data_IF_164628903136
#
_entry.id   IF_164628903136
#
_cell.length_a   1.000
_cell.length_b   1.000
_cell.length_c   1.000
_cell.angle_alpha   90.00
_cell.angle_beta   90.00
_cell.angle_gamma   90.00
#
_symmetry.space_group_name_H-M   'P 1'
#
loop_
_entity.id
_entity.type
_entity.pdbx_description
1 polymer ?
#
# COMPACT_ATOMS: atom_id res chain seq x y z
N UNK A 1 -27.30 -4.45 -17.03
CA UNK A 1 -25.77 -3.97 -16.97
C UNK A 1 -24.95 -4.70 -16.42
N UNK A 2 -24.87 -5.01 -14.96
CA UNK A 2 -23.96 -5.20 -14.48
C UNK A 2 -22.95 -6.90 -14.91
N UNK A 3 -24.80 -7.41 -15.08
CA UNK A 3 -23.94 -8.49 -15.39
C UNK A 3 -23.25 -8.63 -17.06
N UNK A 4 -23.62 -7.95 -17.97
CA UNK A 4 -22.49 -7.84 -18.88
C UNK A 4 -21.29 -7.11 -18.58
N UNK A 5 -20.76 -6.23 -17.78
CA UNK A 5 -19.66 -6.01 -17.52
C UNK A 5 -19.11 -6.93 -16.51
N UNK A 6 -19.56 -7.87 -16.05
CA UNK A 6 -18.30 -8.40 -15.19
C UNK A 6 -18.29 -9.94 -15.97
N UNK A 7 -19.11 -9.84 -17.45
CA UNK A 7 -18.56 -11.01 -18.63
C UNK A 7 -17.75 -10.18 -19.69
N UNK A 8 -17.63 -8.99 -19.53
CA UNK A 8 -16.76 -8.48 -20.00
C UNK A 8 -14.99 -8.34 -19.64
N UNK A 9 -15.56 -7.71 -18.14
CA UNK A 9 -14.14 -8.23 -17.27
C UNK A 9 -13.18 -9.22 -17.11
N UNK A 10 -14.13 -10.20 -16.81
CA UNK A 10 -13.33 -11.70 -17.10
C UNK A 10 -12.85 -11.52 -18.73
N UNK A 11 -12.79 -11.25 -19.58
CA UNK A 11 -12.29 -11.54 -20.85
C UNK A 11 -10.92 -10.71 -20.68
N UNK A 12 -11.62 -8.97 -20.57
CA UNK A 12 -10.14 -8.30 -20.40
C UNK A 12 -9.59 -8.59 -18.98
N UNK A 13 -9.52 -9.29 -18.15
CA UNK A 13 -8.89 -9.83 -17.40
C UNK A 13 -7.84 -10.56 -18.10
N UNK A 14 -8.55 -11.79 -18.80
CA UNK A 14 -7.47 -13.04 -19.44
C UNK A 14 -6.33 -12.44 -20.32
N UNK A 15 -6.68 -10.96 -21.25
CA UNK A 15 -6.19 -10.36 -22.30
C UNK A 15 -4.87 -9.54 -21.26
N UNK A 16 -5.66 -8.93 -20.22
CA UNK A 16 -4.41 -8.09 -19.60
C UNK A 16 -3.82 -8.14 -18.91
N UNK A 17 -4.05 -9.01 -17.96
CA UNK A 17 -3.33 -9.82 -16.66
C UNK A 17 -1.84 -9.98 -17.05
N UNK A 18 -1.56 -10.91 -17.88
CA UNK A 18 -0.24 -11.18 -18.63
C UNK A 18 1.05 -9.88 -18.62
N UNK A 19 0.02 -8.71 -19.08
CA UNK A 19 0.86 -7.80 -19.41
C UNK A 19 0.90 -6.40 -18.53
N UNK A 20 0.28 -6.40 -17.03
CA UNK A 20 -0.05 -5.95 -16.06
C UNK A 20 1.36 -5.75 -15.47
N UNK A 21 2.18 -4.38 -15.00
CA UNK A 21 3.84 -4.79 -14.07
C UNK A 21 3.04 -5.46 -13.14
N UNK A 22 4.39 -6.25 -13.06
CA UNK A 22 4.33 -7.39 -11.55
C UNK A 22 3.92 -6.89 -10.35
N UNK A 23 4.50 -5.32 -10.20
CA UNK A 23 3.89 -4.64 -8.91
C UNK A 23 3.12 -3.99 -8.84
N UNK A 24 2.39 -3.81 -9.57
CA UNK A 24 0.65 -3.89 -9.40
C UNK A 24 0.10 -5.02 -8.67
N UNK A 25 -0.77 -4.86 -7.55
CA UNK A 25 -1.36 -5.55 -7.01
C UNK A 25 -2.97 -5.24 -6.95
N UNK A 26 -3.22 -4.16 -6.98
CA UNK A 26 -4.50 -4.23 -6.51
C UNK A 26 -5.86 -4.73 -7.85
N UNK A 27 -6.59 -5.12 -8.01
CA UNK A 27 -7.77 -5.45 -8.93
C UNK A 27 -7.09 -6.84 -9.62
N UNK A 28 -6.13 -7.43 -9.55
CA UNK A 28 -5.64 -8.86 -10.20
C UNK A 28 -6.05 -9.73 -9.13
N UNK A 29 -6.15 -10.85 -10.05
CA UNK A 29 -6.29 -12.12 -9.46
C UNK A 29 -5.09 -12.65 -8.59
N UNK A 30 -5.14 -13.56 -7.60
CA UNK A 30 -4.38 -13.84 -6.94
C UNK A 30 -3.16 -13.11 -7.04
N UNK A 31 -3.40 -11.88 -6.36
CA UNK A 31 -2.82 -10.53 -5.81
C UNK A 31 -3.55 -10.15 -4.44
N UNK A 32 -2.93 -10.41 -3.42
CA UNK A 32 -3.34 -9.52 -2.04
C UNK A 32 -2.63 -8.47 -1.90
N UNK A 33 -3.30 -7.91 -0.54
CA UNK A 33 -2.97 -6.83 0.33
C UNK A 33 -1.41 -7.62 0.94
N UNK A 34 -1.46 -8.89 1.36
CA UNK A 34 -0.32 -9.35 2.32
C UNK A 34 0.57 -9.71 1.09
N UNK A 35 0.69 -9.90 0.05
CA UNK A 35 1.68 -9.92 -1.14
C UNK A 35 2.53 -8.33 -1.11
N UNK A 36 1.41 -7.44 -1.21
CA UNK A 36 2.17 -5.96 -1.46
C UNK A 36 3.25 -5.69 -0.24
N UNK A 37 2.76 -6.04 0.55
CA UNK A 37 3.56 -5.67 1.99
C UNK A 37 4.69 -6.31 2.56
N UNK A 38 4.38 -7.92 2.51
CA UNK A 38 5.46 -9.08 2.32
C UNK A 38 6.78 -8.31 1.19
N UNK A 39 6.17 -8.13 -0.10
CA UNK A 39 7.00 -7.68 -1.10
C UNK A 39 7.87 -6.51 -0.90
N UNK A 40 7.15 -5.89 -0.16
CA UNK A 40 7.87 -3.98 0.22
C UNK A 40 8.80 -4.36 1.50
N UNK A 41 8.69 -5.15 2.52
CA UNK A 41 9.26 -5.41 3.51
C UNK A 41 10.39 -6.89 3.34
N UNK A 42 10.43 -7.32 1.97
CA UNK A 42 10.92 -8.38 1.54
C UNK A 42 12.64 -7.26 1.20
N UNK A 43 11.95 -6.25 0.09
CA UNK A 43 13.39 -5.38 -0.39
C UNK A 43 13.55 -4.82 0.70
N UNK A 44 12.94 -4.10 1.58
CA UNK A 44 13.94 -3.35 2.78
C UNK A 44 14.56 -3.97 3.74
N UNK A 45 14.15 -5.25 3.90
CA UNK A 45 14.80 -6.39 5.11
C UNK A 45 16.30 -6.68 4.18
N UNK A 46 15.73 -7.13 3.26
CA UNK A 46 17.29 -7.92 2.52
C UNK A 46 18.18 -6.69 1.87
N UNK A 47 17.81 -5.53 1.58
CA UNK A 47 18.74 -4.45 1.79
C UNK A 47 19.31 -4.23 2.97
N UNK A 48 18.63 -4.13 4.00
CA UNK A 48 18.96 -3.75 5.33
C UNK A 48 20.05 -4.83 5.58
N UNK A 49 20.56 -6.10 5.43
CA UNK A 49 21.60 -6.43 5.59
C UNK A 49 22.79 -6.37 5.66
N UNK A 50 22.65 -5.23 4.59
CA UNK A 50 24.14 -5.10 4.12
C UNK A 50 24.96 -3.87 4.79
N UNK A 51 26.05 -3.97 5.04
CA UNK A 51 26.19 -2.39 6.03
C UNK A 51 26.29 -1.40 5.36
N UNK A 52 26.43 -0.17 5.64
CA UNK A 52 25.97 0.99 4.98
C UNK A 52 24.82 1.45 4.07
N UNK A 53 23.88 0.44 4.40
CA UNK A 53 22.77 0.11 3.81
C UNK A 53 21.53 1.43 5.02
N UNK A 54 20.53 1.76 3.85
CA UNK A 54 18.99 2.23 4.55
C UNK A 54 18.23 2.39 3.81
N UNK A 55 17.20 2.41 4.07
CA UNK A 55 15.81 2.12 2.94
C UNK A 55 14.88 3.54 3.43
N UNK A 56 14.81 3.84 2.23
CA UNK A 56 13.69 5.30 2.11
C UNK A 56 12.46 4.89 1.53
N UNK A 57 11.18 4.88 2.57
CA UNK A 57 10.05 4.47 1.58
C UNK A 57 9.16 5.90 1.92
N UNK A 58 8.53 6.29 0.51
CA UNK A 58 7.73 7.42 0.52
C UNK A 58 6.37 7.06 0.36
N UNK A 59 5.37 6.68 1.02
CA UNK A 59 4.06 6.76 0.59
C UNK A 59 3.32 7.64 -0.32
N UNK A 60 2.91 7.88 -1.57
CA UNK A 60 2.45 8.61 -2.09
C UNK A 60 0.65 8.32 -2.33
N UNK A 61 -0.18 9.27 -2.08
CA UNK A 61 -1.40 9.48 -2.62
C UNK A 61 -1.53 10.27 -3.61
N UNK A 62 -1.66 9.85 -5.27
CA UNK A 62 -2.40 10.30 -5.83
C UNK A 62 -3.51 9.92 -6.88
N UNK A 63 -4.14 11.03 -7.29
CA UNK A 63 -5.79 11.08 -8.13
C UNK A 63 -5.94 11.73 -9.29
N UNK A 64 -7.07 11.25 -9.67
CA UNK A 64 -7.57 12.47 -10.99
C UNK A 64 -8.27 13.66 -9.80
N UNK A 65 -7.79 14.72 -10.75
CA UNK A 65 -8.09 16.13 -10.32
C UNK A 65 -9.80 16.20 -9.74
N UNK A 66 -10.12 16.42 -8.97
CA UNK A 66 -11.82 16.94 -8.32
C UNK A 66 -11.60 18.72 -9.59
N UNK A 67 -12.40 18.07 -10.95
CA UNK A 67 -12.77 18.99 -11.58
C UNK A 67 -14.30 19.53 -11.20
N UNK A 68 -14.91 20.82 -10.85
CA UNK A 68 -16.04 21.22 -11.39
C UNK A 68 -15.95 22.09 -12.34
N UNK A 69 -17.33 21.93 -13.31
CA UNK A 69 -17.69 22.22 -14.64
C UNK A 69 -18.48 23.20 -14.34
N UNK A 70 -18.43 24.44 -14.90
CA UNK A 70 -20.02 25.54 -14.79
C UNK A 70 -20.44 25.14 -15.99
N UNK A 71 -21.92 25.00 -16.92
CA UNK A 71 -22.02 24.46 -17.89
C UNK A 71 -23.14 26.02 -18.33
N UNK A 72 -22.86 26.84 -19.06
CA UNK A 72 -23.40 27.89 -19.57
C UNK A 72 -23.92 29.27 -18.76
N UNK A 73 -24.61 30.14 -19.04
CA UNK A 73 -24.35 31.24 -18.48
C UNK A 73 -25.35 31.59 -17.13
N UNK A 74 -25.73 30.22 -17.02
CA UNK A 74 -26.47 29.76 -15.13
C UNK A 74 -25.75 29.14 -14.50
N UNK A 75 -25.75 28.76 -13.21
CA UNK A 75 -24.72 28.47 -12.63
C UNK A 75 -25.78 27.39 -12.05
N UNK A 76 -25.66 26.28 -12.50
CA UNK A 76 -26.51 25.19 -11.65
C UNK A 76 -25.53 24.52 -10.01
N UNK A 77 -26.55 23.97 -9.97
CA UNK A 77 -26.24 23.10 -8.15
C UNK A 77 -24.73 22.06 -8.51
N UNK A 78 -24.14 22.40 -8.25
CA UNK A 78 -22.50 21.22 -8.18
C UNK A 78 -22.72 19.76 -8.61
N UNK A 79 -22.95 20.00 -9.66
CA UNK A 79 -22.48 18.55 -10.72
C UNK A 79 -21.27 18.24 -10.03
N UNK A 80 -20.93 16.68 -9.50
CA UNK A 80 -19.48 16.15 -9.85
C UNK A 80 -19.48 15.19 -10.79
N UNK A 81 -18.96 15.79 -11.69
CA UNK A 81 -18.35 15.34 -12.65
C UNK A 81 -16.87 14.28 -12.16
N UNK A 82 -17.48 13.09 -12.08
CA UNK A 82 -16.00 12.27 -11.93
C UNK A 82 -15.43 12.33 -12.87
N UNK A 83 -14.13 12.68 -13.04
CA UNK A 83 -13.04 12.41 -14.25
C UNK A 83 -12.45 10.83 -14.35
N UNK A 84 -13.28 9.84 -12.84
CA UNK A 84 -13.31 8.28 -12.66
C UNK A 84 -14.71 7.70 -13.04
N UNK A 85 -14.12 7.07 -13.17
CA UNK A 85 -15.52 6.08 -13.69
C UNK A 85 -16.79 6.10 -12.39
N UNK A 86 -18.11 5.77 -12.60
CA UNK A 86 -18.46 6.09 -11.40
C UNK A 86 -18.47 4.93 -10.22
N UNK A 87 -18.57 5.10 -9.19
CA UNK A 87 -18.57 4.47 -7.85
C UNK A 87 -19.65 3.06 -7.88
N UNK A 88 -18.76 1.99 -8.13
CA UNK A 88 -19.92 0.99 -8.02
C UNK A 88 -19.93 -0.01 -9.83
N UNK A 89 -19.08 0.97 -10.71
CA UNK A 89 -19.03 0.32 -11.90
C UNK A 89 -17.79 -0.69 -11.76
N UNK A 90 -18.20 -2.10 -12.46
CA UNK A 90 -17.44 -3.13 -12.53
C UNK A 90 -16.31 -2.98 -12.78
N UNK A 91 -16.53 -2.33 -13.88
CA UNK A 91 -14.88 -2.09 -14.68
C UNK A 91 -13.74 -0.93 -14.41
N UNK A 92 -14.06 -0.37 -13.89
CA UNK A 92 -13.48 0.92 -13.15
C UNK A 92 -12.18 0.66 -12.97
N UNK A 93 -12.13 -0.35 -11.61
CA UNK A 93 -10.90 -0.61 -11.28
C UNK A 93 -9.92 -1.60 -11.84
N UNK A 94 -10.29 -2.05 -13.15
CA UNK A 94 -9.53 -2.53 -14.14
C UNK A 94 -8.88 -1.60 -15.23
N UNK A 95 -9.77 -0.20 -15.35
CA UNK A 95 -9.44 0.92 -16.58
C UNK A 95 -8.58 1.92 -15.79
N UNK A 96 -8.72 1.59 -14.15
CA UNK A 96 -7.08 2.25 -13.26
C UNK A 96 -6.18 1.70 -13.74
N UNK A 97 -6.18 0.40 -13.28
CA UNK A 97 -5.32 -0.25 -13.00
C UNK A 97 -4.14 -0.44 -14.61
N UNK A 98 -5.38 -0.48 -15.83
CA UNK A 98 -4.76 -0.16 -17.11
C UNK A 98 -3.87 1.61 -17.58
N UNK A 99 -4.84 2.58 -16.76
CA UNK A 99 -4.42 3.97 -17.07
C UNK A 99 -3.21 3.71 -15.78
N UNK A 100 -2.57 3.27 -15.15
CA UNK A 100 -1.21 3.17 -14.35
C UNK A 100 -0.10 2.26 -14.80
N UNK A 101 -0.82 1.56 -15.54
CA UNK A 101 0.70 0.34 -15.53
C UNK A 101 2.28 1.08 -16.12
N UNK A 102 1.79 1.89 -17.17
CA UNK A 102 3.16 2.55 -17.41
C UNK A 102 3.78 3.32 -16.27
N UNK A 103 3.23 3.88 -15.22
CA UNK A 103 4.21 4.04 -14.29
C UNK A 103 4.81 2.94 -13.61
N UNK A 104 5.77 2.97 -13.73
CA UNK A 104 7.07 1.84 -13.56
C UNK A 104 8.40 2.86 -12.85
N UNK A 105 8.58 1.74 -12.07
CA UNK A 105 10.58 2.42 -11.39
C UNK A 105 11.60 1.75 -12.76
N UNK A 106 11.73 2.79 -13.27
CA UNK A 106 13.43 2.41 -14.05
C UNK A 106 14.74 2.23 -13.36
N UNK A 107 14.66 2.20 -12.36
CA UNK A 107 16.36 1.97 -11.42
C UNK A 107 16.00 0.70 -10.59
N UNK A 108 17.34 -0.08 -10.47
CA UNK A 108 17.54 -1.49 -9.97
C UNK A 108 17.16 -1.50 -8.39
N UNK A 109 17.67 0.01 -8.16
CA UNK A 109 17.89 0.55 -6.22
C UNK A 109 16.49 0.73 -5.84
N UNK A 110 15.37 1.16 -6.88
CA UNK A 110 14.20 1.72 -6.30
C UNK A 110 12.62 1.03 -7.36
N UNK A 111 11.89 0.88 -5.83
CA UNK A 111 11.07 -0.36 -5.96
C UNK A 111 9.60 0.80 -6.32
N UNK A 112 8.61 0.56 -7.06
CA UNK A 112 7.43 1.01 -7.04
C UNK A 112 6.75 0.24 -7.02
N UNK A 113 5.74 0.39 -5.91
CA UNK A 113 4.62 -1.23 -5.81
C UNK A 113 3.56 0.05 -6.05
N UNK A 114 2.39 -0.40 -6.49
CA UNK A 114 1.44 0.15 -6.54
C UNK A 114 -0.09 -1.46 -6.02
N UNK A 115 -0.93 -0.41 -5.83
CA UNK A 115 -2.27 -0.82 -4.99
C UNK A 115 -3.10 0.68 -5.03
N UNK A 116 -3.78 0.24 -6.25
CA UNK A 116 -4.78 1.40 -6.77
C UNK A 116 -3.85 2.79 -6.79
N UNK A 117 -4.49 3.89 -5.64
CA UNK A 117 -4.25 5.32 -5.70
C UNK A 117 -3.10 5.19 -4.67
N UNK A 118 -2.83 4.14 -3.66
CA UNK A 118 -1.63 4.33 -2.77
C UNK A 118 -0.47 3.86 -3.19
N UNK A 119 0.58 4.50 -3.61
CA UNK A 119 1.55 4.12 -4.50
C UNK A 119 2.98 4.85 -3.09
N UNK A 120 3.76 3.11 -3.33
CA UNK A 120 4.68 3.39 -2.70
C UNK A 120 6.04 3.41 -2.83
N UNK A 121 7.04 4.43 -3.02
CA UNK A 121 8.15 4.31 -3.59
C UNK A 121 9.30 3.69 -2.76
N UNK A 122 9.90 2.90 -2.98
CA UNK A 122 10.82 2.19 -2.06
C UNK A 122 12.32 2.69 -2.38
N UNK A 123 13.18 3.75 -2.11
CA UNK A 123 14.85 3.91 -2.28
C UNK A 123 15.68 2.63 -1.59
N UNK A 124 16.45 1.87 -2.10
CA UNK A 124 17.03 0.90 -1.25
C UNK A 124 18.52 2.03 -1.41
N UNK A 125 19.29 2.32 -0.25
CA UNK A 125 20.04 3.51 -0.41
C UNK A 125 21.50 2.81 0.04
N UNK A 126 22.54 2.79 -0.80
CA UNK A 126 24.12 2.69 0.13
C UNK A 126 24.64 3.48 0.01
N UNK A 127 25.35 3.42 0.85
CA UNK A 127 26.48 4.87 1.26
C UNK A 127 26.40 5.67 0.97
N UNK A 128 24.59 5.97 1.32
CA UNK A 128 24.13 7.91 1.32
C UNK A 128 23.74 8.40 -0.22
N UNK A 129 23.65 7.06 -1.23
CA UNK A 129 23.80 7.85 -2.57
C UNK A 129 22.47 7.90 -2.81
N UNK A 130 21.85 8.63 -2.61
CA UNK A 130 20.14 8.97 -2.93
C UNK A 130 19.90 9.44 -4.35
N UNK A 131 20.78 9.44 -5.22
CA UNK A 131 20.59 9.82 -6.90
C UNK A 131 19.74 9.01 -7.38
N UNK A 132 19.96 8.20 -7.63
CA UNK A 132 18.55 7.32 -8.16
C UNK A 132 17.50 6.88 -7.40
N UNK A 133 16.92 7.81 -6.11
CA UNK A 133 15.88 7.75 -5.27
C UNK A 133 15.40 9.40 -5.49
N UNK A 134 15.96 9.98 -5.73
CA UNK A 134 15.65 11.57 -6.20
C UNK A 134 15.36 11.43 -7.99
N UNK A 135 16.46 11.09 -8.78
CA UNK A 135 15.71 10.91 -10.19
C UNK A 135 14.24 9.81 -10.47
N UNK A 136 14.33 9.01 -9.47
CA UNK A 136 12.72 8.38 -9.67
C UNK A 136 11.82 8.85 -9.29
N UNK A 137 12.15 9.40 -7.88
CA UNK A 137 10.79 10.69 -7.58
C UNK A 137 10.25 11.75 -8.37
N UNK A 138 11.69 12.28 -9.38
CA UNK A 138 10.99 13.24 -9.98
C UNK A 138 10.59 12.68 -11.32
N UNK A 139 10.66 11.83 -12.03
CA UNK A 139 10.44 10.88 -12.71
C UNK A 139 8.83 11.07 -12.62
N UNK A 140 8.40 10.07 -11.27
CA UNK A 140 7.16 9.93 -10.75
C UNK A 140 6.69 10.78 -10.67
N UNK A 141 7.01 12.11 -10.60
CA UNK A 141 6.28 13.93 -10.07
C UNK A 141 6.01 14.18 -11.90
N UNK A 142 7.19 13.92 -12.84
CA UNK A 142 6.47 14.06 -14.33
C UNK A 142 5.29 13.54 -14.87
N UNK A 143 5.77 12.10 -14.25
CA UNK A 143 4.83 11.06 -14.95
C UNK A 143 3.15 11.68 -14.44
N UNK A 144 3.21 11.60 -13.10
CA UNK A 144 1.25 12.16 -12.35
C UNK A 144 1.21 13.21 -13.29
N UNK A 145 2.47 14.16 -13.54
CA UNK A 145 1.79 15.90 -14.43
C UNK A 145 1.34 15.45 -15.42
N UNK A 146 1.82 14.47 -16.24
CA UNK A 146 2.00 14.26 -18.04
C UNK A 146 0.80 13.55 -17.75
N UNK A 147 0.50 12.25 -16.65
CA UNK A 147 -1.20 12.06 -17.23
C UNK A 147 -1.85 12.19 -16.17
N UNK A 148 -2.18 13.51 -15.62
CA UNK A 148 -3.14 13.83 -15.15
C UNK A 148 -3.48 13.77 -13.93
N UNK A 149 -2.71 13.19 -13.57
CA UNK A 149 -2.42 12.99 -12.00
C UNK A 149 -2.39 13.55 -10.77
N UNK A 150 -2.82 14.42 -9.47
CA UNK A 150 -2.61 15.27 -8.75
C UNK A 150 -1.95 14.22 -7.71
N UNK A 151 -1.08 14.76 -7.41
CA UNK A 151 0.02 14.10 -6.43
C UNK A 151 -0.52 14.76 -4.51
N UNK A 152 -0.94 14.08 -4.10
CA UNK A 152 -1.58 14.75 -2.58
C UNK A 152 -0.29 15.11 -1.88
N UNK A 153 0.19 15.98 -1.64
CA UNK A 153 1.66 16.05 -1.12
C UNK A 153 1.58 15.92 0.75
N UNK A 154 0.19 17.04 1.12
CA UNK A 154 0.02 16.63 2.27
C UNK A 154 -0.24 15.37 2.89
N UNK A 155 -1.00 14.46 1.83
CA UNK A 155 -0.87 12.72 2.67
C UNK A 155 0.43 12.12 2.35
N UNK A 156 1.51 12.58 1.82
CA UNK A 156 2.37 11.91 1.62
C UNK A 156 3.57 12.01 2.56
N UNK A 157 3.67 11.04 3.03
CA UNK A 157 4.48 10.82 3.83
C UNK A 157 6.06 10.12 3.80
N UNK A 158 6.73 10.31 4.54
CA UNK A 158 8.74 9.71 3.92
C UNK A 158 8.59 8.88 5.50
N UNK A 159 8.91 7.50 5.41
CA UNK A 159 9.74 6.72 6.30
C UNK A 159 11.05 6.62 6.13
N UNK A 160 12.02 6.49 6.67
CA UNK A 160 13.60 5.92 6.83
C UNK A 160 14.00 4.54 7.71
N UNK A 161 14.22 3.79 7.24
CA UNK A 161 14.46 2.22 7.94
C UNK A 161 15.89 2.06 7.99
N UNK A 162 16.37 2.05 8.87
CA UNK A 162 18.40 1.74 8.73
C UNK A 162 19.14 2.21 10.18
N UNK A 163 20.22 2.00 10.37
CA UNK A 163 21.21 2.12 11.24
C UNK A 163 21.64 3.89 10.93
N UNK A 164 21.59 3.78 9.83
CA UNK A 164 22.12 5.20 9.59
C UNK A 164 21.45 6.83 10.17
N UNK A 165 22.23 7.95 10.31
CA UNK A 165 21.58 8.94 10.70
C UNK A 165 20.60 9.67 9.82
N UNK A 166 19.70 9.98 10.36
CA UNK A 166 18.42 10.73 9.62
C UNK A 166 18.64 10.98 8.32
N UNK A 167 18.28 11.42 7.26
CA UNK A 167 18.91 11.98 6.20
C UNK A 167 18.00 13.22 6.07
N UNK A 168 18.45 14.10 5.44
CA UNK A 168 18.26 15.21 4.58
C UNK A 168 16.51 15.23 4.36
N UNK A 169 15.62 16.38 4.88
CA UNK A 169 14.32 15.39 4.29
C UNK A 169 13.70 15.88 3.18
N UNK A 170 13.07 15.03 2.45
CA UNK A 170 12.67 14.73 0.94
C UNK A 170 11.84 16.14 0.92
N UNK A 171 11.79 16.78 -0.48
CA UNK A 171 11.41 17.99 -1.24
C UNK A 171 10.37 17.65 -2.39
N UNK A 172 9.32 17.29 -2.38
CA UNK A 172 8.07 17.15 -2.98
C UNK A 172 7.16 17.72 -3.41
N UNK A 173 7.36 18.16 -4.85
CA UNK A 173 6.62 19.55 -5.41
C UNK A 173 6.74 21.29 -4.53
N UNK A 174 8.06 21.39 -4.45
CA UNK A 174 8.60 22.63 -3.34
C UNK A 174 7.90 22.64 -2.19
N UNK A 175 7.49 21.21 -2.04
CA UNK A 175 7.04 21.20 -0.21
C UNK A 175 7.91 20.14 0.73
N UNK A 176 8.19 20.29 2.04
CA UNK A 176 9.33 19.26 2.51
C UNK A 176 7.78 18.33 3.00
N UNK A 177 8.03 17.02 3.06
CA UNK A 177 7.54 15.55 2.99
C UNK A 177 7.25 15.22 4.78
N UNK A 178 6.69 15.38 5.21
CA UNK A 178 6.29 14.85 6.66
C UNK A 178 7.51 13.50 6.76
N UNK A 179 8.21 13.50 7.36
CA UNK A 179 9.11 11.95 8.20
C UNK A 179 8.30 11.84 9.21
N UNK A 180 8.10 10.16 9.26
CA UNK A 180 7.16 9.63 10.33
C UNK A 180 7.52 7.90 10.79
N UNK A 181 8.03 8.24 12.23
CA UNK A 181 7.96 7.36 12.56
C UNK A 181 7.40 5.73 12.66
N UNK A 182 6.18 5.80 12.04
CA UNK A 182 5.42 4.47 12.02
C UNK A 182 4.06 4.85 11.11
N UNK A 183 3.90 4.17 10.01
CA UNK A 183 2.70 4.47 8.92
C UNK A 183 1.87 3.01 9.08
N UNK A 184 0.61 3.21 8.69
CA UNK A 184 -0.53 2.14 8.38
C UNK A 184 -0.67 1.91 6.81
N UNK A 185 0.52 1.35 6.41
CA UNK A 185 0.41 0.77 4.79
C UNK A 185 -0.56 -0.36 4.75
N UNK A 186 -1.63 -0.36 3.54
CA UNK A 186 -2.74 -1.12 3.59
C UNK A 186 -3.54 -2.06 4.87
N UNK A 187 -3.39 -1.37 5.66
CA UNK A 187 -4.09 -1.91 6.67
C UNK A 187 -2.94 -2.33 7.97
N UNK A 188 -1.73 -2.68 7.92
CA UNK A 188 -0.36 -3.08 8.19
C UNK A 188 0.27 -2.08 8.91
N UNK A 189 0.57 -1.94 10.47
CA UNK A 189 1.34 -0.63 11.10
C UNK A 189 2.80 -1.27 10.66
N UNK A 190 3.57 0.03 9.52
CA UNK A 190 5.00 -0.73 9.68
C UNK A 190 5.99 0.60 10.65
N UNK A 191 6.69 0.10 11.36
CA UNK A 191 7.26 0.94 12.34
C UNK A 191 8.85 1.17 11.49
N UNK A 192 9.64 2.78 12.16
CA UNK A 192 11.14 2.82 10.98
C UNK A 192 12.48 1.75 11.72
N UNK A 193 11.68 1.06 12.82
CA UNK A 193 12.42 0.10 13.36
C UNK A 193 12.17 -1.35 12.58
N UNK A 194 11.03 -1.89 12.12
CA UNK A 194 10.84 -2.46 11.36
C UNK A 194 9.80 -3.46 12.40
N UNK A 195 9.41 -2.97 13.63
CA UNK A 195 9.53 -3.67 14.98
C UNK A 195 7.88 -4.42 14.54
N UNK A 196 7.08 -4.62 15.20
CA UNK A 196 6.12 -5.46 15.55
C UNK A 196 4.77 -5.70 16.42
N UNK A 197 5.20 -4.52 17.49
CA UNK A 197 4.85 -4.56 18.51
C UNK A 197 3.20 -3.47 18.63
N UNK A 198 3.68 -2.36 17.71
CA UNK A 198 2.92 -1.01 17.59
C UNK A 198 1.44 -2.14 16.13
N UNK A 199 1.77 -2.64 15.47
CA UNK A 199 0.59 -3.71 14.36
C UNK A 199 -0.06 -4.42 15.43
N UNK A 200 0.64 -5.40 15.81
CA UNK A 200 0.64 -6.71 17.45
C UNK A 200 -0.76 -6.17 18.26
N UNK A 201 -0.25 -5.18 18.56
CA UNK A 201 -1.35 -4.34 20.16
C UNK A 201 -2.18 -4.12 18.73
N UNK A 202 -2.13 -3.06 17.78
CA UNK A 202 -3.62 -2.70 17.11
C UNK A 202 -4.18 -3.82 16.61
N UNK A 203 -4.24 -4.89 16.06
CA UNK A 203 -4.40 -6.16 15.65
C UNK A 203 -5.26 -6.73 17.02
N UNK A 204 -4.81 -7.04 17.99
CA UNK A 204 -5.22 -7.43 19.38
C UNK A 204 -6.37 -6.50 20.04
N UNK A 205 -6.44 -5.05 19.77
CA UNK A 205 -7.59 -4.25 20.15
C UNK A 205 -8.05 -4.32 19.17
N UNK A 206 -8.37 -5.00 17.49
CA UNK A 206 -9.72 -5.06 17.31
C UNK A 206 -9.96 -6.17 17.36
N UNK A 207 -9.17 -7.28 17.64
CA UNK A 207 -9.73 -8.67 17.65
C UNK A 207 -10.83 -8.76 19.01
N UNK A 208 -10.08 -8.33 20.02
CA UNK A 208 -10.22 -7.84 21.57
C UNK A 208 -12.38 -7.56 21.56
N UNK A 209 -12.20 -6.65 20.60
CA UNK A 209 -13.26 -5.57 20.30
C UNK A 209 -14.35 -6.50 19.80
N UNK A 210 -14.06 -7.29 18.80
CA UNK A 210 -14.74 -7.77 17.87
C UNK A 210 -15.13 -9.41 18.76
N UNK A 211 -14.35 -9.82 19.63
CA UNK A 211 -14.19 -10.72 20.77
C UNK A 211 -15.55 -10.64 21.91
N UNK A 212 -15.55 -8.78 22.48
CA UNK A 212 -16.76 -9.00 23.05
C UNK A 212 -18.19 -8.56 21.83
N UNK A 213 -18.27 -7.88 21.04
CA UNK A 213 -19.42 -8.74 20.77
C UNK A 213 -19.98 -9.89 20.43
N UNK A 214 -18.97 -11.14 19.76
CA UNK A 214 -19.27 -12.55 19.80
C UNK A 214 -20.10 -12.83 21.55
N UNK A 215 -19.04 -12.52 22.69
CA UNK A 215 -19.70 -12.33 24.11
C UNK A 215 -21.27 -12.07 24.03
N UNK A 216 -21.15 -10.76 23.85
CA UNK A 216 -22.43 -9.91 23.68
C UNK A 216 -23.56 -11.01 23.32
N UNK A 217 -23.10 -11.63 22.00
CA UNK A 217 -23.82 -12.28 20.90
C UNK A 217 -24.08 -13.75 21.68
N UNK A 218 -23.17 -14.07 22.34
CA UNK A 218 -23.69 -15.54 23.02
C UNK A 218 -24.84 -15.76 24.21
N UNK A 219 -24.52 -14.35 25.30
CA UNK A 219 -25.72 -13.93 26.21
C UNK A 219 -27.29 -14.29 24.74
N UNK A 220 -27.70 -14.16 23.91
CA UNK A 220 -28.67 -14.42 23.36
C UNK A 220 -29.03 -15.85 22.93
N UNK A 221 -28.42 -17.04 23.58
CA UNK A 221 -28.53 -18.29 23.20
C UNK A 221 -28.15 -18.97 21.67
N UNK A 222 -27.39 -18.06 21.65
CA UNK A 222 -26.80 -18.40 19.93
C UNK A 222 -26.24 -19.78 19.29
N UNK A 223 -26.33 -20.74 18.71
CA UNK A 223 -26.11 -22.14 18.83
C UNK A 223 -24.95 -22.17 18.50
N UNK A 224 -23.75 -23.31 18.94
CA UNK A 224 -22.45 -23.39 18.94
C UNK A 224 -21.75 -22.50 17.57
N UNK A 225 -22.46 -23.75 16.27
CA UNK A 225 -22.09 -23.55 15.34
C UNK A 225 -22.30 -22.28 14.87
N UNK A 226 -23.24 -21.10 14.98
CA UNK A 226 -22.80 -20.03 14.24
C UNK A 226 -22.07 -18.91 15.03
N UNK A 227 -21.89 -19.32 16.46
CA UNK A 227 -20.71 -18.74 17.25
C UNK A 227 -19.33 -19.27 16.71
N UNK A 228 -19.25 -20.39 16.54
CA UNK A 228 -17.79 -20.68 15.59
C UNK A 228 -17.80 -19.89 14.77
N UNK A 229 -18.62 -19.87 13.39
CA UNK A 229 -18.59 -19.36 12.31
C UNK A 229 -18.33 -17.76 12.15
N UNK A 230 -18.98 -17.14 13.24
CA UNK A 230 -18.52 -15.89 13.52
C UNK A 230 -17.30 -15.65 13.99
N UNK A 231 -16.86 -16.61 15.23
CA UNK A 231 -14.83 -16.52 15.45
C UNK A 231 -14.29 -16.71 14.14
N UNK A 232 -14.78 -17.48 13.16
CA UNK A 232 -13.66 -18.19 12.30
C UNK A 232 -14.09 -16.98 11.32
N UNK A 233 -15.12 -16.19 10.95
CA UNK A 233 -15.17 -15.08 9.78
C UNK A 233 -14.89 -13.79 10.52
N UNK A 234 -15.05 -13.71 11.47
CA UNK A 234 -14.98 -11.77 11.98
C UNK A 234 -13.72 -11.60 12.52
N UNK A 235 -13.29 -12.72 13.16
CA UNK A 235 -12.22 -12.68 14.72
C UNK A 235 -10.85 -13.40 14.37
N UNK A 236 -10.96 -14.82 13.74
CA UNK A 236 -10.11 -15.18 12.65
C UNK A 236 -9.21 -14.66 11.75
N UNK A 237 -10.00 -14.15 11.02
CA UNK A 237 -9.83 -13.28 9.33
C UNK A 237 -9.03 -12.16 9.76
N UNK A 238 -9.05 -11.40 11.12
CA UNK A 238 -8.04 -10.58 11.14
C UNK A 238 -6.63 -10.90 11.74
N UNK A 239 -6.65 -11.89 12.06
CA UNK A 239 -5.61 -12.36 13.11
C UNK A 239 -4.69 -13.09 12.59
N UNK A 240 -5.52 -13.87 11.16
CA UNK A 240 -3.99 -14.02 9.69
C UNK A 240 -4.07 -13.26 8.86
N UNK A 241 -4.72 -12.13 9.02
CA UNK A 241 -4.31 -10.69 7.46
C UNK A 241 -2.81 -10.43 7.80
N UNK A 242 -2.54 -10.75 9.26
CA UNK A 242 -1.27 -9.98 9.72
C UNK A 242 -0.25 -11.31 10.02
N UNK A 243 -0.26 -12.32 10.07
CA UNK A 243 0.71 -13.46 11.11
C UNK A 243 1.88 -13.50 9.67
N UNK A 244 1.67 -13.94 8.54
CA UNK A 244 2.27 -13.84 7.51
C UNK A 244 3.65 -12.82 7.68
N UNK A 245 3.50 -11.34 7.83
CA UNK A 245 4.41 -10.80 8.17
C UNK A 245 4.95 -10.27 9.05
N UNK A 246 4.44 -10.87 10.43
CA UNK A 246 5.28 -11.09 11.42
C UNK A 246 6.30 -12.04 11.08
N UNK A 247 5.90 -13.31 10.51
CA UNK A 247 6.41 -14.46 10.49
C UNK A 247 7.85 -13.95 10.04
N UNK A 248 7.68 -13.78 8.87
CA UNK A 248 9.17 -12.82 8.36
C UNK A 248 9.79 -12.35 8.61
N UNK A 249 9.57 -11.54 9.52
CA UNK A 249 11.11 -11.07 10.38
C UNK A 249 11.45 -11.46 11.89
N UNK A 250 10.58 -12.64 12.10
CA UNK A 250 11.16 -13.19 13.10
C UNK A 250 12.30 -14.15 12.74
N UNK A 251 11.89 -14.85 11.63
CA UNK A 251 12.68 -15.74 10.79
C UNK A 251 14.35 -14.86 10.84
N UNK A 252 14.05 -13.32 10.14
CA UNK A 252 15.38 -12.59 9.67
C UNK A 252 16.56 -12.45 11.44
N UNK A 253 15.23 -12.33 12.10
CA UNK A 253 16.26 -11.55 13.85
C UNK A 253 16.77 -12.73 14.63
N UNK A 254 16.06 -14.13 14.23
CA UNK A 254 16.91 -15.31 14.79
C UNK A 254 18.17 -15.51 14.05
N UNK A 255 18.32 -15.18 12.61
CA UNK A 255 19.78 -15.38 11.86
C UNK A 255 20.15 -14.80 12.54
N UNK A 256 20.02 -13.33 12.48
CA UNK A 256 21.07 -12.18 13.01
C UNK A 256 22.02 -12.65 14.13
N UNK A 257 21.48 -13.42 14.72
CA UNK A 257 21.93 -13.76 16.02
C UNK A 257 22.36 -14.52 16.34
N UNK A 258 22.87 -15.47 15.31
CA UNK A 258 23.72 -16.72 15.05
C UNK A 258 24.70 -16.25 14.41
N UNK A 259 25.47 -15.48 14.09
CA UNK A 259 26.61 -15.00 13.36
C UNK A 259 27.77 -15.29 14.57
N UNK A 260 28.40 -16.31 14.50
CA UNK A 260 29.91 -16.27 15.65
C UNK A 260 30.51 -15.09 15.70
N UNK A 261 30.85 -14.08 17.02
CA UNK A 261 32.01 -13.53 16.89
C UNK A 261 33.45 -14.67 16.47
N UNK A 262 34.16 -14.33 15.74
CA UNK A 262 35.58 -14.78 15.37
C UNK A 262 36.29 -13.38 14.81
#
# INVERSE_FOLDING_TARGET
>A
MKSFERLVLSYLKDITDPLLDPRQFAYRANRSVDDAVNMALHFILQHLDSPGSYARILFLDHGLPDRQTAVGMHVSDLQHISTGSPQGCVLSPLLFSLYTNGCTSGHQSVKLLKFADDTTLIGLIFDGDKSAYKGEMDRLVSWCSMNNLELKSLKTMEMTSGRTQPPSPVILCDSPVTSVESFRFLGTTITKDLKWEQNIRSLTKKAQQRMYFLWQLKKFLLPVKMSVNFYTAIIESILHHSLVCCSYSQGQSQTAACHPLS
#
